data_IF_127722210731
#
_entry.id   IF_127722210731
#
_cell.length_a   1.000
_cell.length_b   1.000
_cell.length_c   1.000
_cell.angle_alpha   90.00
_cell.angle_beta   90.00
_cell.angle_gamma   90.00
#
_symmetry.space_group_name_H-M   'P 1'
#
loop_
_entity.id
_entity.type
_entity.pdbx_description
1 polymer ?
#
# COMPACT_ATOMS: atom_id res chain seq x y z
N UNK A 1 0.16 10.54 18.17
CA UNK A 1 0.20 11.21 20.21
C UNK A 1 -1.22 12.24 20.95
N UNK A 2 -1.40 13.01 19.85
CA UNK A 2 -2.63 13.79 20.40
C UNK A 2 -3.41 14.02 18.59
N UNK A 3 -4.69 14.27 18.60
CA UNK A 3 -5.64 14.69 17.72
C UNK A 3 -5.14 15.84 16.74
N UNK A 4 -4.71 16.46 18.05
CA UNK A 4 -4.22 17.70 17.54
C UNK A 4 -2.93 17.66 16.74
N UNK A 5 -1.88 16.84 17.01
CA UNK A 5 -0.86 16.81 15.60
C UNK A 5 -1.11 16.08 15.04
N UNK A 6 -2.68 15.24 14.53
CA UNK A 6 -3.04 14.65 13.38
C UNK A 6 -3.43 15.34 12.26
N UNK A 7 -4.17 16.82 13.30
CA UNK A 7 -4.95 18.47 12.54
C UNK A 7 -3.68 18.81 11.85
N UNK A 8 -2.87 19.00 12.63
CA UNK A 8 -1.57 19.94 12.03
C UNK A 8 -0.88 19.01 10.59
N UNK A 9 -0.56 18.03 11.06
CA UNK A 9 -0.11 17.17 10.10
C UNK A 9 -0.77 17.24 8.36
N UNK A 10 -1.97 17.12 8.71
CA UNK A 10 -3.03 16.79 7.82
C UNK A 10 -3.38 18.33 6.86
N UNK A 11 -3.58 19.10 7.71
CA UNK A 11 -3.46 20.33 7.60
C UNK A 11 -2.09 21.03 6.67
N UNK A 12 -0.52 20.63 7.10
CA UNK A 12 0.66 21.27 6.78
C UNK A 12 0.41 20.24 5.05
N UNK A 13 0.41 18.81 4.96
CA UNK A 13 0.32 18.46 3.96
C UNK A 13 -1.30 18.65 2.77
N UNK A 14 -2.05 19.51 3.45
CA UNK A 14 -3.18 19.95 2.62
C UNK A 14 -2.79 21.12 2.11
N UNK A 15 -1.93 22.25 2.46
CA UNK A 15 -1.33 23.10 2.10
C UNK A 15 -0.56 23.27 1.06
N UNK A 16 0.58 22.40 0.92
CA UNK A 16 1.26 21.86 0.10
C UNK A 16 0.89 21.12 -1.32
N UNK A 17 -0.10 20.15 -0.89
CA UNK A 17 -0.40 19.28 -2.31
C UNK A 17 -1.62 20.36 -3.06
N UNK A 18 -2.58 21.09 -2.21
CA UNK A 18 -3.98 21.84 -3.06
C UNK A 18 -3.06 21.96 -4.39
N UNK A 19 -2.12 22.94 -4.32
CA UNK A 19 -1.66 23.96 -5.88
C UNK A 19 -1.39 22.91 -6.67
N UNK A 20 -0.70 21.79 -6.28
CA UNK A 20 -0.72 21.03 -7.44
C UNK A 20 -1.27 20.10 -7.85
N UNK A 21 -2.39 20.02 -6.74
CA UNK A 21 -4.06 19.14 -7.45
C UNK A 21 -4.70 19.90 -8.01
N UNK A 22 -4.79 21.30 -8.44
CA UNK A 22 -5.68 22.31 -8.72
C UNK A 22 -5.08 22.31 -9.95
N UNK A 23 -4.17 22.38 -10.30
CA UNK A 23 -3.10 22.51 -11.64
C UNK A 23 -3.45 21.50 -12.60
N UNK A 24 -3.24 20.42 -11.89
CA UNK A 24 -3.33 18.87 -11.88
C UNK A 24 -4.93 18.73 -12.72
N UNK A 25 -6.01 18.77 -11.97
CA UNK A 25 -7.08 18.47 -11.49
C UNK A 25 -7.70 19.82 -13.11
N UNK A 26 -7.05 21.18 -13.08
CA UNK A 26 -7.69 22.23 -14.58
C UNK A 26 -6.87 22.11 -15.68
N UNK A 27 -6.01 20.98 -16.10
CA UNK A 27 -5.25 20.45 -17.21
C UNK A 27 -6.14 19.18 -17.25
N UNK A 28 -6.10 18.28 -16.60
CA UNK A 28 -7.06 17.47 -16.66
C UNK A 28 -8.36 17.77 -17.10
N UNK A 29 -9.04 18.73 -16.81
CA UNK A 29 -10.51 19.45 -17.09
C UNK A 29 -10.55 20.01 -18.81
N UNK A 30 -9.30 20.68 -19.01
CA UNK A 30 -8.88 21.13 -19.81
C UNK A 30 -8.75 20.23 -21.18
N UNK A 31 -8.41 19.06 -20.84
CA UNK A 31 -8.10 17.68 -21.73
C UNK A 31 -9.20 17.41 -21.93
N UNK A 32 -10.14 17.05 -21.05
CA UNK A 32 -11.51 16.56 -21.53
C UNK A 32 -12.49 17.76 -22.38
N UNK A 33 -12.18 19.27 -21.99
CA UNK A 33 -13.11 19.44 -22.90
C UNK A 33 -12.53 19.51 -24.31
N UNK A 34 -11.47 19.00 -24.85
CA UNK A 34 -10.97 18.41 -26.26
C UNK A 34 -12.21 17.49 -26.85
N UNK A 35 -12.88 16.80 -26.02
CA UNK A 35 -13.92 15.85 -26.46
C UNK A 35 -15.35 16.25 -26.06
N UNK A 36 -15.71 17.59 -25.93
CA UNK A 36 -16.87 18.51 -25.33
C UNK A 36 -17.52 18.54 -24.41
N UNK A 37 -16.65 17.96 -23.40
CA UNK A 37 -17.49 17.72 -21.83
C UNK A 37 -16.91 19.18 -21.14
N UNK A 38 -18.13 20.01 -20.88
CA UNK A 38 -18.19 21.41 -20.74
C UNK A 38 -17.87 21.09 -19.04
N UNK A 39 -17.90 20.44 -17.76
CA UNK A 39 -17.60 20.56 -16.57
C UNK A 39 -17.01 19.07 -16.69
N UNK A 40 -15.80 18.74 -15.92
CA UNK A 40 -15.12 17.78 -15.27
C UNK A 40 -16.15 16.89 -14.31
N UNK A 41 -16.98 15.68 -14.73
CA UNK A 41 -17.38 15.17 -13.25
C UNK A 41 -16.70 13.94 -12.12
N UNK A 42 -16.79 13.62 -11.30
CA UNK A 42 -16.20 12.43 -10.44
C UNK A 42 -16.01 11.20 -11.66
N UNK A 43 -17.20 11.00 -12.11
CA UNK A 43 -17.44 9.33 -13.17
C UNK A 43 -16.44 9.79 -14.21
N UNK A 44 -16.45 10.83 -14.64
CA UNK A 44 -15.15 10.97 -15.65
C UNK A 44 -13.73 10.86 -15.35
N UNK A 45 -13.54 11.06 -14.27
CA UNK A 45 -12.05 11.21 -13.83
C UNK A 45 -11.02 10.21 -14.18
N UNK A 46 -11.68 8.63 -14.23
CA UNK A 46 -10.60 7.67 -14.35
C UNK A 46 -10.81 7.60 -15.95
N UNK A 47 -11.80 7.89 -16.55
CA UNK A 47 -11.65 7.73 -18.09
C UNK A 47 -10.46 8.94 -18.87
N UNK A 48 -10.69 9.99 -18.47
CA UNK A 48 -9.85 11.45 -18.65
C UNK A 48 -8.40 11.47 -18.36
N UNK A 49 -8.21 10.86 -16.98
CA UNK A 49 -6.84 10.27 -16.58
C UNK A 49 -6.29 9.47 -17.18
N UNK A 50 -6.86 8.07 -17.90
CA UNK A 50 -6.30 7.57 -18.55
C UNK A 50 -5.96 7.73 -20.14
N UNK A 51 -6.78 8.55 -20.73
CA UNK A 51 -6.58 9.11 -21.91
C UNK A 51 -5.24 10.21 -21.62
N UNK A 52 -5.12 11.06 -20.54
CA UNK A 52 -3.92 12.32 -20.22
C UNK A 52 -2.94 11.38 -20.09
N UNK A 53 -2.70 10.30 -19.36
CA UNK A 53 -1.94 9.56 -19.15
C UNK A 53 -1.40 8.81 -20.61
N UNK A 54 -2.09 8.42 -21.41
CA UNK A 54 -1.68 7.87 -22.35
C UNK A 54 -0.89 9.29 -23.29
N UNK A 55 -1.68 10.14 -23.78
CA UNK A 55 -1.09 11.05 -24.42
C UNK A 55 0.42 11.49 -23.83
N UNK A 56 0.72 11.60 -22.15
CA UNK A 56 1.49 11.87 -21.94
C UNK A 56 3.20 11.10 -21.86
N UNK A 57 2.70 9.78 -21.96
CA UNK A 57 3.39 9.02 -21.41
C UNK A 57 3.99 8.09 -22.30
N UNK A 58 2.60 7.56 -23.36
CA UNK A 58 3.06 6.60 -24.41
C UNK A 58 2.85 5.06 -23.08
N UNK A 59 1.83 5.00 -22.87
CA UNK A 59 1.56 3.99 -21.55
C UNK A 59 0.08 3.57 -21.37
N UNK A 60 -0.02 2.12 -21.58
CA UNK A 60 -1.08 1.64 -21.33
C UNK A 60 -1.25 0.41 -20.17
N UNK A 61 -2.34 0.37 -19.67
CA UNK A 61 -2.07 -0.83 -19.05
C UNK A 61 -2.10 -2.32 -19.70
N UNK A 62 -3.05 -2.63 -20.88
CA UNK A 62 -2.84 -3.65 -21.61
C UNK A 62 -1.75 -4.14 -22.51
N UNK A 63 -0.43 -2.80 -22.29
CA UNK A 63 0.95 -2.85 -22.68
C UNK A 63 1.89 -3.58 -21.63
N UNK A 64 1.37 -3.66 -20.07
CA UNK A 64 2.16 -3.88 -19.05
C UNK A 64 1.54 -5.73 -18.45
N UNK A 65 0.24 -5.37 -18.77
CA UNK A 65 -0.59 -6.24 -18.39
C UNK A 65 0.65 -7.94 -18.94
N UNK A 66 0.47 -8.26 -20.03
CA UNK A 66 1.29 -9.47 -19.84
C UNK A 66 2.35 -9.62 -19.76
N UNK A 67 3.15 -9.14 -18.88
CA UNK A 67 4.31 -8.87 -18.21
C UNK A 67 4.41 -9.45 -16.79
N UNK A 68 3.13 -9.14 -16.22
CA UNK A 68 2.36 -9.63 -14.81
C UNK A 68 1.87 -10.75 -14.38
N UNK A 69 1.90 -12.36 -14.92
CA UNK A 69 1.47 -12.62 -14.47
C UNK A 69 1.59 -13.38 -13.34
N UNK A 70 0.37 -13.41 -12.39
CA UNK A 70 0.33 -13.81 -11.23
C UNK A 70 0.97 -14.85 -10.30
N UNK A 71 1.67 -15.92 -11.04
CA UNK A 71 2.52 -16.47 -10.39
C UNK A 71 4.22 -16.35 -10.32
N UNK A 72 4.08 -15.54 -11.48
CA UNK A 72 5.87 -14.27 -11.83
C UNK A 72 6.45 -13.90 -10.64
N UNK A 73 4.62 -13.06 -10.13
CA UNK A 73 4.43 -11.76 -9.15
C UNK A 73 4.75 -12.60 -7.91
N UNK A 74 4.61 -13.59 -7.76
CA UNK A 74 4.87 -14.05 -6.47
C UNK A 74 5.92 -14.89 -6.68
N UNK A 75 6.81 -14.90 -7.59
CA UNK A 75 8.04 -15.49 -7.15
C UNK A 75 8.40 -14.21 -7.12
N UNK A 76 8.83 -13.40 -7.83
CA UNK A 76 8.88 -11.87 -7.43
C UNK A 76 9.71 -11.51 -6.43
N UNK A 77 7.85 -11.49 -5.59
CA UNK A 77 7.81 -11.04 -4.23
C UNK A 77 8.95 -11.81 -2.94
N UNK A 78 9.18 -13.32 -3.25
CA UNK A 78 9.54 -14.03 -2.38
C UNK A 78 10.94 -14.04 -2.86
N UNK A 79 11.27 -13.71 -4.15
CA UNK A 79 12.83 -13.80 -4.54
C UNK A 79 13.23 -12.17 -4.11
N UNK A 80 12.65 -11.17 -3.89
CA UNK A 80 12.72 -9.75 -3.02
C UNK A 80 12.88 -9.64 -1.72
N UNK A 81 12.08 -10.75 -1.30
CA UNK A 81 12.01 -10.90 0.63
C UNK A 81 13.00 -11.76 0.87
N UNK A 82 13.71 -12.65 -0.05
CA UNK A 82 14.66 -13.57 -0.49
C UNK A 82 16.32 -12.85 -0.35
N UNK A 83 16.74 -11.83 -1.16
CA UNK A 83 17.53 -10.67 -1.26
C UNK A 83 17.46 -9.94 -0.60
N UNK A 84 16.45 -9.38 0.53
CA UNK A 84 16.35 -8.54 1.89
C UNK A 84 16.58 -9.31 3.24
N UNK A 85 16.08 -10.36 2.88
CA UNK A 85 15.72 -11.09 4.82
C UNK A 85 15.88 -12.43 4.66
N UNK A 86 16.76 -12.97 3.51
CA UNK A 86 17.21 -14.08 3.25
C UNK A 86 16.08 -15.49 3.61
N UNK A 87 14.90 -14.83 3.49
CA UNK A 87 13.53 -15.92 3.34
C UNK A 87 13.36 -17.04 2.50
N UNK A 88 12.88 -18.04 2.66
CA UNK A 88 12.99 -19.35 1.40
C UNK A 88 11.42 -19.52 1.16
N UNK A 89 10.82 -20.08 0.60
CA UNK A 89 9.51 -20.19 0.47
C UNK A 89 9.24 -21.28 -0.42
N UNK A 90 8.76 -22.83 0.35
CA UNK A 90 8.00 -23.90 -0.49
C UNK A 90 6.56 -24.07 0.09
N UNK A 91 6.18 -24.43 -1.12
CA UNK A 91 4.97 -24.58 -1.32
C UNK A 91 4.38 -26.22 -0.55
N UNK A 92 3.62 -26.14 0.37
CA UNK A 92 3.17 -27.30 1.12
C UNK A 92 1.85 -27.79 1.12
N UNK A 93 1.71 -29.19 1.24
CA UNK A 93 0.33 -29.83 0.81
C UNK A 93 -0.20 -30.20 2.14
N UNK A 94 0.52 -30.26 3.43
CA UNK A 94 0.10 -31.01 4.27
C UNK A 94 -0.30 -30.61 5.67
N UNK A 95 -0.88 -28.90 5.17
CA UNK A 95 -1.31 -28.00 5.66
C UNK A 95 -3.41 -27.88 5.44
N UNK A 96 -4.52 -28.01 6.27
CA UNK A 96 -5.66 -28.32 6.09
C UNK A 96 -5.47 -26.12 5.57
N UNK A 97 -6.56 -26.11 4.08
CA UNK A 97 -6.93 -24.86 3.49
C UNK A 97 -8.30 -24.44 4.13
N UNK A 98 -8.83 -23.62 4.86
CA UNK A 98 -10.36 -22.91 4.52
C UNK A 98 -10.86 -22.67 3.06
N UNK A 99 -10.04 -23.21 1.83
CA UNK A 99 -10.91 -22.89 0.77
C UNK A 99 -10.09 -23.38 -0.35
N UNK A 100 -10.30 -24.81 -0.98
CA UNK A 100 -9.52 -25.04 -2.53
C UNK A 100 -8.74 -24.23 -3.07
N UNK A 101 -8.68 -23.02 -3.31
CA UNK A 101 -7.90 -22.07 -4.02
C UNK A 101 -6.84 -21.40 -3.33
N UNK A 102 -6.84 -21.66 -2.09
CA UNK A 102 -6.06 -21.50 -0.72
C UNK A 102 -4.14 -22.13 -1.53
N UNK A 103 -3.05 -21.14 -1.43
CA UNK A 103 -2.04 -22.43 -1.36
C UNK A 103 -1.15 -21.68 -0.15
N UNK A 104 -0.46 -22.74 0.19
CA UNK A 104 -0.09 -22.76 1.62
C UNK A 104 1.62 -23.37 1.54
N UNK A 105 2.42 -21.83 1.95
CA UNK A 105 3.93 -22.17 2.06
C UNK A 105 4.60 -22.16 3.36
N UNK A 106 5.72 -23.24 3.61
CA UNK A 106 6.30 -23.17 4.59
C UNK A 106 7.53 -22.08 4.38
N UNK A 107 8.04 -21.48 5.48
CA UNK A 107 9.09 -20.16 5.23
C UNK A 107 9.96 -20.90 6.30
N UNK A 108 11.21 -20.78 5.41
CA UNK A 108 12.34 -20.78 6.52
C UNK A 108 13.68 -19.74 6.28
N UNK A 109 14.56 -19.69 7.16
CA UNK A 109 15.92 -18.77 6.39
C UNK A 109 16.80 -19.59 5.86
N UNK A 110 17.72 -19.17 5.77
CA UNK A 110 18.75 -19.44 4.86
C UNK A 110 19.64 -20.98 5.19
N UNK A 111 19.41 -20.41 7.02
CA UNK A 111 20.23 -21.71 7.93
C UNK A 111 19.15 -22.68 7.66
N UNK A 112 17.90 -22.90 6.94
CA UNK A 112 17.05 -23.81 7.04
C UNK A 112 15.75 -23.97 8.71
N UNK A 113 16.08 -22.57 9.66
CA UNK A 113 15.04 -21.90 10.81
C UNK A 113 13.63 -22.17 10.14
N UNK A 114 13.08 -22.64 10.49
CA UNK A 114 11.22 -22.42 11.11
C UNK A 114 10.89 -21.15 10.98
N UNK A 115 10.37 -20.24 9.91
CA UNK A 115 10.02 -18.97 10.40
C UNK A 115 8.50 -18.40 9.98
N UNK A 116 7.66 -19.59 9.27
CA UNK A 116 6.16 -19.05 9.38
C UNK A 116 5.47 -20.09 8.63
N UNK A 117 4.22 -20.34 8.73
CA UNK A 117 3.18 -20.71 7.70
C UNK A 117 2.62 -19.09 7.01
N UNK A 118 2.70 -19.60 5.41
CA UNK A 118 1.94 -18.61 5.04
C UNK A 118 0.77 -19.09 4.03
N UNK A 119 -0.41 -18.32 3.99
CA UNK A 119 -1.25 -18.52 3.10
C UNK A 119 -1.94 -17.67 2.04
N UNK A 120 -2.27 -17.79 0.80
CA UNK A 120 -1.97 -17.40 0.18
C UNK A 120 -3.46 -16.76 -0.64
N UNK A 121 -4.80 -16.41 -0.58
CA UNK A 121 -5.79 -16.22 -1.59
C UNK A 121 -5.92 -15.25 -2.29
N UNK A 122 -5.49 -15.52 -3.54
CA UNK A 122 -5.89 -14.47 -4.34
C UNK A 122 -7.06 -13.58 -4.91
N UNK A 123 -8.18 -14.95 -5.01
CA UNK A 123 -9.09 -14.47 -6.26
C UNK A 123 -10.60 -14.22 -5.73
N UNK A 124 -11.42 -13.21 -6.11
CA UNK A 124 -12.42 -13.14 -5.91
C UNK A 124 -13.37 -14.04 -5.77
N UNK A 125 -14.62 -14.42 -4.94
CA UNK A 125 -15.84 -15.45 -5.11
C UNK A 125 -17.08 -15.06 -4.14
N UNK A 126 -18.14 -15.46 -3.97
CA UNK A 126 -18.91 -15.21 -3.47
C UNK A 126 -19.03 -15.65 -2.08
N UNK A 127 -18.79 -14.47 -1.03
CA UNK A 127 -18.57 -14.64 0.29
C UNK A 127 -17.25 -14.12 0.99
N UNK A 128 -16.26 -14.09 0.16
CA UNK A 128 -15.14 -12.72 0.11
C UNK A 128 -15.22 -11.56 0.04
N UNK A 129 -15.14 -10.56 1.22
CA UNK A 129 -15.42 -9.37 0.70
C UNK A 129 -14.01 -9.00 -0.16
N UNK A 130 -14.71 -7.62 -1.08
CA UNK A 130 -13.87 -7.03 -2.03
C UNK A 130 -12.63 -6.23 -0.94
N UNK A 131 -11.17 -6.43 -1.95
CA UNK A 131 -10.04 -5.22 -1.49
C UNK A 131 -8.95 -6.37 -0.99
N UNK A 132 -8.07 -6.04 -0.49
CA UNK A 132 -7.07 -6.94 -0.32
C UNK A 132 -6.62 -6.66 1.47
N UNK A 133 -6.19 -7.53 1.96
CA UNK A 133 -5.35 -7.33 3.59
C UNK A 133 -5.08 -8.55 3.62
N UNK A 134 -3.90 -8.53 4.60
CA UNK A 134 -3.13 -9.55 5.51
C UNK A 134 -3.91 -9.94 6.43
N UNK A 135 -3.86 -11.20 7.53
CA UNK A 135 -4.36 -11.77 8.62
C UNK A 135 -3.41 -12.58 9.29
N UNK A 136 -3.37 -12.42 10.64
CA UNK A 136 -3.12 -13.13 11.16
C UNK A 136 -3.54 -14.39 11.77
N UNK A 137 -3.49 -15.66 11.82
CA UNK A 137 -4.38 -16.80 12.05
C UNK A 137 -3.66 -17.10 13.60
N UNK A 138 -2.52 -16.95 13.61
CA UNK A 138 -1.83 -17.00 15.07
C UNK A 138 -0.65 -16.59 15.31
N UNK A 139 -0.43 -15.69 15.86
CA UNK A 139 0.94 -14.62 16.32
C UNK A 139 2.00 -15.48 16.61
N UNK A 140 3.24 -14.59 16.31
CA UNK A 140 4.66 -15.40 17.30
C UNK A 140 4.05 -15.02 18.80
N UNK A 141 5.26 -16.12 19.12
CA UNK A 141 5.59 -15.66 20.67
C UNK A 141 7.28 -16.08 21.14
N UNK A 142 7.49 -16.04 22.19
CA UNK A 142 8.33 -16.87 22.95
C UNK A 142 8.40 -16.32 24.48
N UNK A 143 8.58 -18.08 24.77
CA UNK A 143 8.49 -18.81 26.35
C UNK A 143 9.26 -19.05 26.45
N UNK A 144 10.41 -18.79 27.47
CA UNK A 144 11.42 -20.17 27.61
C UNK A 144 11.92 -20.31 26.58
N UNK A 145 12.63 -21.22 26.30
CA UNK A 145 13.62 -22.14 25.08
C UNK A 145 12.82 -22.29 23.90
N UNK A 146 10.75 -22.14 23.59
CA UNK A 146 9.65 -21.71 22.90
C UNK A 146 10.21 -20.80 22.15
N UNK A 147 9.94 -20.82 20.96
CA UNK A 147 9.57 -19.58 19.95
C UNK A 147 8.34 -20.28 19.06
N UNK A 148 7.22 -20.21 19.47
CA UNK A 148 6.24 -20.75 18.41
C UNK A 148 6.06 -19.29 17.31
N UNK A 149 6.36 -20.06 15.99
CA UNK A 149 6.12 -19.26 15.04
C UNK A 149 4.73 -18.70 14.12
N UNK A 150 4.74 -17.65 13.70
CA UNK A 150 3.51 -17.55 13.18
C UNK A 150 2.75 -17.83 12.12
N UNK A 151 1.46 -18.10 11.54
CA UNK A 151 0.33 -18.83 10.31
C UNK A 151 -0.27 -16.87 10.29
N UNK A 152 0.21 -16.70 8.68
CA UNK A 152 0.05 -15.85 8.45
C UNK A 152 -0.57 -15.67 6.95
N UNK A 153 -1.62 -15.36 6.35
CA UNK A 153 -2.65 -15.15 5.51
C UNK A 153 -2.54 -13.71 4.48
N UNK A 154 -2.51 -14.07 3.23
CA UNK A 154 -2.72 -12.93 2.27
C UNK A 154 -3.87 -13.16 1.51
N UNK A 155 -4.38 -12.28 1.69
CA UNK A 155 -5.95 -12.02 0.56
C UNK A 155 -6.09 -11.14 -0.54
N UNK A 156 -6.34 -11.55 -1.91
CA UNK A 156 -6.44 -10.57 -2.52
C UNK A 156 -7.52 -10.60 -3.09
N UNK A 157 -8.16 -9.64 -4.30
CA UNK A 157 -9.19 -10.34 -4.98
C UNK A 157 -9.02 -9.90 -6.97
N UNK A 158 -8.12 -10.17 -6.96
CA UNK A 158 -7.17 -10.67 -8.39
C UNK A 158 -8.06 -10.86 -9.61
N UNK A 159 -8.03 -10.73 -10.68
CA UNK A 159 -8.82 -11.06 -12.08
C UNK A 159 -8.31 -12.75 -12.07
N UNK A 160 -9.79 -13.86 -12.01
CA UNK A 160 -9.21 -15.18 -12.45
C UNK A 160 -8.85 -15.31 -13.66
N UNK A 161 -7.76 -16.62 -14.12
CA UNK A 161 -7.89 -16.92 -14.89
C UNK A 161 -8.76 -17.05 -15.90
N UNK A 162 -8.31 -17.09 -16.98
CA UNK A 162 -9.54 -18.09 -18.08
C UNK A 162 -8.98 -19.06 -18.77
N UNK A 163 -9.93 -19.79 -19.50
CA UNK A 163 -9.07 -21.24 -20.45
C UNK A 163 -8.22 -20.46 -21.31
N UNK A 164 -8.11 -19.25 -21.67
CA UNK A 164 -7.19 -19.16 -22.86
C UNK A 164 -5.79 -18.30 -22.37
N UNK A 165 -5.87 -17.48 -21.13
CA UNK A 165 -5.44 -16.15 -20.84
C UNK A 165 -5.28 -16.89 -18.98
N UNK A 166 -3.59 -16.75 -18.28
CA UNK A 166 -3.64 -16.82 -17.54
C UNK A 166 -4.13 -15.30 -16.80
N UNK A 167 -4.04 -15.58 -15.06
CA UNK A 167 -4.41 -14.57 -14.29
C UNK A 167 -3.07 -13.61 -14.34
N UNK A 168 -3.33 -12.41 -15.30
CA UNK A 168 -2.47 -10.94 -15.69
C UNK A 168 -3.14 -10.13 -14.36
N UNK A 169 -2.06 -10.02 -13.99
CA UNK A 169 -2.37 -8.61 -13.01
C UNK A 169 -1.98 -7.22 -13.74
N UNK A 170 -2.92 -6.34 -13.17
CA UNK A 170 -2.76 -4.94 -13.47
C UNK A 170 -1.28 -4.32 -13.31
N UNK A 171 -0.35 -3.19 -12.69
CA UNK A 171 0.42 -2.94 -12.22
C UNK A 171 0.25 -2.22 -10.60
N UNK A 172 -1.10 -1.75 -10.35
CA UNK A 172 -1.65 -1.47 -9.20
C UNK A 172 -2.22 -3.19 -8.71
N UNK A 173 -2.62 -4.31 -9.25
CA UNK A 173 -2.42 -5.52 -8.02
C UNK A 173 -1.41 -6.31 -7.98
N UNK A 174 -0.48 -5.94 -8.80
CA UNK A 174 1.24 -6.01 -8.47
C UNK A 174 1.56 -5.21 -6.96
N UNK A 175 1.49 -3.92 -7.39
CA UNK A 175 2.12 -2.86 -5.84
C UNK A 175 0.84 -3.47 -4.79
N UNK A 176 -0.57 -3.74 -5.15
CA UNK A 176 -1.01 -4.15 -4.16
C UNK A 176 -0.44 -5.88 -3.47
N UNK A 177 -0.39 -6.61 -4.25
CA UNK A 177 0.40 -7.84 -3.81
C UNK A 177 1.93 -7.20 -2.82
N UNK A 178 2.75 -6.79 -3.03
CA UNK A 178 3.95 -6.01 -2.34
C UNK A 178 3.23 -5.57 -1.21
N UNK A 179 2.35 -4.72 -0.87
CA UNK A 179 2.15 -3.97 0.15
C UNK A 179 1.44 -5.05 1.48
N UNK A 180 0.40 -5.91 0.82
CA UNK A 180 0.02 -7.15 1.58
C UNK A 180 1.24 -7.83 1.98
N UNK A 181 2.36 -8.28 1.36
CA UNK A 181 3.38 -8.60 1.44
C UNK A 181 3.85 -8.22 2.62
N UNK A 182 4.42 -7.01 2.40
CA UNK A 182 5.04 -6.21 3.36
C UNK A 182 4.21 -6.17 4.76
N UNK A 183 2.70 -6.29 4.97
CA UNK A 183 2.44 -6.73 6.26
C UNK A 183 2.35 -8.53 6.36
N UNK A 184 3.09 -9.44 5.65
CA UNK A 184 2.93 -10.14 6.06
C UNK A 184 4.54 -10.32 6.52
N UNK A 185 5.32 -9.81 5.64
CA UNK A 185 6.69 -9.74 6.32
C UNK A 185 6.73 -9.43 8.07
N UNK A 186 6.15 -8.26 7.96
CA UNK A 186 6.51 -7.71 9.62
C UNK A 186 5.43 -8.97 10.58
N UNK A 187 4.56 -9.61 9.93
CA UNK A 187 4.08 -10.33 10.88
C UNK A 187 4.75 -11.91 10.90
N UNK A 188 5.96 -12.42 9.61
CA UNK A 188 6.67 -13.69 9.39
C UNK A 188 7.65 -13.29 10.49
N UNK A 189 8.27 -12.50 10.28
CA UNK A 189 9.36 -11.74 10.82
C UNK A 189 9.52 -11.43 12.75
N UNK A 190 8.18 -11.41 12.65
CA UNK A 190 8.18 -11.16 14.35
C UNK A 190 9.01 -11.84 15.27
N UNK A 191 9.56 -10.85 16.64
CA UNK A 191 10.69 -11.84 17.51
C UNK A 191 10.21 -11.16 18.95
N UNK A 192 8.92 -11.42 19.42
CA UNK A 192 8.47 -10.79 20.42
C UNK A 192 8.49 -11.86 21.65
N UNK A 193 7.69 -11.42 22.67
CA UNK A 193 7.57 -12.32 24.22
C UNK A 193 5.57 -12.78 24.40
N UNK A 194 4.95 -11.52 24.12
CA UNK A 194 3.80 -11.66 24.44
C UNK A 194 3.23 -11.27 23.00
N UNK A 195 1.98 -12.39 22.70
CA UNK A 195 1.27 -12.68 21.44
C UNK A 195 0.85 -11.15 20.67
N UNK A 196 0.17 -10.43 21.73
CA UNK A 196 -0.71 -9.13 22.35
C UNK A 196 0.48 -8.41 21.40
N UNK A 197 1.51 -8.21 21.56
CA UNK A 197 2.53 -7.17 20.99
C UNK A 197 3.23 -7.58 19.66
N UNK A 198 2.81 -8.48 19.19
CA UNK A 198 3.75 -9.21 18.26
C UNK A 198 3.10 -8.83 16.60
N UNK A 199 3.77 -9.21 16.26
CA UNK A 199 4.21 -8.77 14.10
C UNK A 199 3.25 -7.17 14.40
N UNK A 200 2.21 -7.47 13.32
CA UNK A 200 1.08 -6.38 13.02
C UNK A 200 0.46 -5.62 14.15
N UNK A 201 0.63 -6.07 15.59
CA UNK A 201 0.06 -5.32 16.79
C UNK A 201 0.91 -4.36 17.06
N UNK A 202 0.80 -3.39 16.50
CA UNK A 202 1.43 -2.15 16.15
C UNK A 202 0.76 -1.28 16.32
N UNK A 203 1.14 0.31 16.86
CA UNK A 203 0.19 1.72 16.31
C UNK A 203 -0.24 1.41 15.28
N UNK A 204 -1.76 2.04 14.99
CA UNK A 204 -2.10 2.18 13.47
C UNK A 204 -1.35 3.13 12.56
N UNK A 205 -0.81 4.02 12.87
CA UNK A 205 -0.07 4.85 12.58
C UNK A 205 1.27 4.94 11.56
N UNK A 206 1.99 3.23 12.16
CA UNK A 206 2.38 2.95 11.88
C UNK A 206 2.72 1.33 11.10
N UNK A 207 1.73 1.06 11.08
CA UNK A 207 1.60 -0.64 10.55
C UNK A 207 1.68 -0.42 8.99
N UNK A 208 1.27 0.71 8.44
CA UNK A 208 1.22 1.19 7.34
C UNK A 208 3.23 1.17 6.79
N UNK A 209 4.14 0.99 7.62
CA UNK A 209 5.00 1.56 7.09
C UNK A 209 5.92 0.32 6.27
N UNK A 210 6.04 -1.24 6.94
CA UNK A 210 6.36 -2.42 6.43
C UNK A 210 5.69 -2.59 5.03
N UNK A 211 4.16 -2.16 4.64
CA UNK A 211 3.53 -2.56 3.83
C UNK A 211 3.98 -1.88 2.92
N UNK A 212 3.66 -0.14 2.58
CA UNK A 212 4.07 0.57 2.06
C UNK A 212 5.36 0.98 1.45
N UNK A 213 6.48 0.34 2.66
CA UNK A 213 8.01 0.57 2.12
C UNK A 213 8.21 -0.63 1.27
N UNK A 214 7.11 -1.80 1.20
CA UNK A 214 7.67 -2.79 0.06
C UNK A 214 7.16 -2.80 -1.12
N UNK A 215 6.62 -1.61 -1.14
CA UNK A 215 5.51 -1.57 -2.33
C UNK A 215 6.70 -0.93 -3.53
N UNK A 216 7.74 0.28 -2.70
CA UNK A 216 8.93 0.86 -3.76
C UNK A 216 9.65 -0.30 -4.87
N UNK A 217 9.92 -1.36 -4.66
CA UNK A 217 10.29 -2.24 -5.21
C UNK A 217 9.53 -2.60 -6.76
N UNK A 218 8.53 -2.00 -6.89
CA UNK A 218 7.80 -2.15 -7.47
C UNK A 218 8.13 -1.42 -9.10
N UNK A 219 8.77 0.06 -8.43
CA UNK A 219 9.25 0.77 -9.35
C UNK A 219 10.66 0.55 -9.32
N UNK A 220 11.49 -0.02 -9.34
CA UNK A 220 12.83 -0.29 -9.36
C UNK A 220 13.35 -1.22 -10.78
N UNK A 221 13.78 -0.53 -11.53
CA UNK A 221 14.12 -1.75 -12.36
C UNK A 221 15.20 -3.02 -12.03
N UNK A 222 15.99 -2.94 -11.31
CA UNK A 222 16.32 -4.68 -10.84
C UNK A 222 15.49 -5.21 -9.93
N UNK A 223 14.34 -5.04 -9.72
CA UNK A 223 13.92 -5.95 -8.37
C UNK A 223 12.69 -6.01 -9.79
N UNK A 224 11.61 -5.21 -10.55
CA UNK A 224 11.03 -5.63 -11.64
C UNK A 224 11.93 -6.59 -12.61
N UNK A 225 12.76 -6.84 -13.08
CA UNK A 225 13.69 -7.52 -14.02
C UNK A 225 13.78 -9.15 -13.70
N UNK A 226 13.07 -9.16 -11.96
CA UNK A 226 13.54 -10.50 -11.19
C UNK A 226 12.13 -11.31 -12.05
N UNK A 227 10.65 -10.26 -11.64
CA UNK A 227 9.38 -11.05 -12.37
C UNK A 227 8.72 -11.03 -13.23
N UNK A 228 9.18 -9.42 -13.53
CA UNK A 228 8.54 -8.85 -15.43
C UNK A 228 8.23 -9.64 -16.22
N UNK A 229 7.62 -10.60 -16.82
CA UNK A 229 8.46 -11.90 -17.81
C UNK A 229 6.54 -11.65 -18.54
N UNK A 230 6.87 -11.49 -19.74
CA UNK A 230 5.60 -12.16 -20.64
C UNK A 230 5.47 -12.88 -20.38
N UNK A 231 4.42 -13.35 -20.22
CA UNK A 231 3.75 -14.55 -19.89
C UNK A 231 3.75 -15.94 -21.24
N UNK A 232 3.78 -15.38 -22.53
CA UNK A 232 3.87 -16.16 -23.76
C UNK A 232 5.75 -16.91 -23.99
N UNK A 233 6.42 -15.33 -24.00
CA UNK A 233 8.00 -15.63 -24.66
C UNK A 233 8.80 -15.77 -23.17
N UNK A 234 8.59 -15.17 -22.14
CA UNK A 234 9.28 -15.49 -20.97
C UNK A 234 10.56 -14.11 -21.05
N UNK A 235 10.21 -13.19 -22.29
CA UNK A 235 11.08 -11.70 -22.61
C UNK A 235 10.53 -11.24 -21.02
N UNK A 236 12.22 -10.76 -20.18
CA UNK A 236 11.88 -9.37 -19.12
C UNK A 236 10.98 -8.08 -20.35
N UNK A 237 10.01 -7.57 -19.22
CA UNK A 237 9.63 -6.23 -19.68
C UNK A 237 10.62 -5.60 -20.44
N UNK A 238 10.74 -4.38 -21.39
CA UNK A 238 11.32 -3.72 -21.98
C UNK A 238 11.49 -2.29 -21.16
N UNK A 239 12.78 -2.03 -20.72
CA UNK A 239 13.36 -1.04 -20.05
C UNK A 239 12.39 0.51 -20.17
N UNK A 240 12.18 0.53 -21.67
CA UNK A 240 11.15 1.35 -22.19
C UNK A 240 9.99 1.91 -21.10
N UNK A 241 9.30 0.71 -21.06
CA UNK A 241 8.34 0.33 -19.96
C UNK A 241 8.34 0.81 -18.67
N UNK A 242 9.67 -0.04 -17.84
CA UNK A 242 10.08 0.41 -16.93
C UNK A 242 10.47 1.61 -16.59
N UNK A 243 10.84 2.20 -17.43
CA UNK A 243 11.25 3.75 -17.07
C UNK A 243 9.82 4.92 -17.59
N UNK A 244 8.83 4.44 -18.48
CA UNK A 244 7.34 4.83 -18.35
C UNK A 244 6.59 4.27 -17.02
N UNK A 245 6.59 3.50 -16.38
CA UNK A 245 6.10 3.30 -14.81
C UNK A 245 6.75 4.30 -13.97
N UNK A 246 7.88 4.60 -13.86
CA UNK A 246 8.77 5.26 -12.95
C UNK A 246 8.54 6.76 -13.50
N UNK A 247 8.33 7.14 -15.06
CA UNK A 247 7.90 8.71 -14.69
C UNK A 247 6.42 8.63 -14.45
N UNK A 248 5.64 7.67 -15.03
CA UNK A 248 3.92 8.02 -14.13
C UNK A 248 3.72 7.82 -13.28
N UNK A 249 4.28 7.15 -11.84
CA UNK A 249 4.42 7.28 -10.78
C UNK A 249 3.75 8.49 -10.01
N UNK A 250 4.16 9.91 -10.45
CA UNK A 250 3.66 10.74 -10.02
C UNK A 250 2.58 11.19 -10.62
N UNK A 251 2.31 11.07 -11.67
CA UNK A 251 0.84 11.34 -12.57
C UNK A 251 -0.14 11.66 -11.42
N UNK A 252 -0.90 13.34 -11.74
CA UNK A 252 -1.85 13.18 -10.69
C UNK A 252 -1.80 12.98 -9.21
N UNK A 253 -0.35 13.01 -8.78
CA UNK A 253 -0.50 12.24 -7.25
C UNK A 253 -0.81 13.88 -6.52
N UNK A 254 -1.28 15.01 -6.96
CA UNK A 254 -1.38 16.15 -6.26
C UNK A 254 -3.25 15.52 -6.17
N UNK A 255 -3.63 15.41 -7.18
CA UNK A 255 -5.43 14.93 -6.97
C UNK A 255 -5.66 13.72 -6.33
N UNK A 256 -4.38 12.62 -6.06
CA UNK A 256 -4.39 11.62 -5.12
C UNK A 256 -4.01 11.87 -3.96
N UNK A 257 -3.45 12.41 -3.64
CA UNK A 257 -2.91 13.05 -2.21
C UNK A 257 -4.14 13.79 -1.70
N UNK A 258 -4.45 14.83 -2.61
CA UNK A 258 -5.95 15.48 -1.74
C UNK A 258 -6.95 14.66 -1.63
N UNK A 259 -7.21 13.09 -2.57
CA UNK A 259 -8.20 12.65 -2.41
C UNK A 259 -8.17 11.83 -1.44
N UNK A 260 -6.81 11.32 -0.85
CA UNK A 260 -6.26 10.42 0.72
C UNK A 260 -6.29 11.75 1.91
N UNK A 261 -6.24 12.72 1.86
CA UNK A 261 -6.65 13.79 3.08
C UNK A 261 -7.81 14.02 2.61
N UNK A 262 -8.67 13.92 2.19
CA UNK A 262 -10.12 14.47 2.64
C UNK A 262 -10.81 13.02 3.27
N UNK A 263 -10.02 11.93 3.46
CA UNK A 263 -10.93 11.11 3.63
C UNK A 263 -9.74 10.69 5.35
N UNK A 264 -9.19 11.19 5.40
CA UNK A 264 -8.37 11.67 6.94
C UNK A 264 -9.45 12.56 7.62
N UNK A 265 -9.09 13.81 7.36
CA UNK A 265 -9.89 15.05 7.49
C UNK A 265 -11.56 13.86 7.78
N UNK A 266 -12.04 13.50 7.20
CA UNK A 266 -13.29 13.17 7.78
C UNK A 266 -13.58 12.13 8.32
N UNK A 267 -12.67 11.49 8.30
CA UNK A 267 -12.28 10.38 9.75
C UNK A 267 -12.30 11.20 10.91
N UNK A 268 -10.96 12.12 10.87
CA UNK A 268 -10.76 12.90 12.40
C UNK A 268 -12.02 13.71 12.72
N UNK A 269 -13.10 13.89 11.69
CA UNK A 269 -14.22 14.79 11.67
C UNK A 269 -15.23 14.17 12.56
N UNK A 270 -15.03 12.81 12.38
CA UNK A 270 -16.40 11.76 12.77
C UNK A 270 -16.64 11.44 14.33
N UNK A 271 -15.32 11.70 14.46
CA UNK A 271 -14.61 10.81 15.94
C UNK A 271 -14.09 12.01 16.31
N UNK A 272 -14.01 13.62 16.52
CA UNK A 272 -13.55 14.67 17.34
C UNK A 272 -15.09 15.30 17.59
N UNK A 273 -15.95 15.40 17.02
CA UNK A 273 -17.24 16.46 17.04
C UNK A 273 -18.36 15.31 18.01
N UNK A 274 -19.09 16.62 18.69
CA UNK A 274 -20.50 15.91 19.03
C UNK A 274 -20.83 15.39 18.44
N UNK A 275 -21.80 14.18 18.83
CA UNK A 275 -22.45 13.51 17.40
C UNK A 275 -23.69 14.22 17.79
N UNK A 276 -24.52 14.65 18.73
CA UNK A 276 -25.70 15.29 18.94
C UNK A 276 -25.87 16.51 17.96
N UNK A 277 -25.20 17.24 17.06
CA UNK A 277 -25.23 18.19 16.55
C UNK A 277 -25.25 17.99 14.92
N UNK A 278 -25.24 16.45 14.73
CA UNK A 278 -24.82 15.97 13.49
C UNK A 278 -26.28 15.58 13.12
N UNK A 279 -27.38 16.48 12.86
CA UNK A 279 -28.70 15.56 12.18
C UNK A 279 -28.70 15.54 10.94
N UNK A 280 -27.56 15.44 9.71
CA UNK A 280 -27.68 15.04 8.39
C UNK A 280 -26.47 14.81 8.01
N UNK A 281 -26.08 13.19 7.75
CA UNK A 281 -24.36 12.89 7.35
C UNK A 281 -24.27 13.36 6.40
N UNK A 282 -24.89 14.20 4.88
CA UNK A 282 -24.33 14.04 3.86
C UNK A 282 -23.34 15.43 4.18
N UNK A 283 -24.81 16.41 5.03
CA UNK A 283 -24.32 18.14 5.16
C UNK A 283 -22.89 17.79 6.11
N UNK A 284 -22.92 16.98 7.06
CA UNK A 284 -21.55 16.90 7.69
C UNK A 284 -20.56 16.18 6.88
N UNK A 285 -20.44 15.47 5.93
CA UNK A 285 -19.43 15.15 4.98
C UNK A 285 -18.99 16.08 3.94
N UNK A 286 -20.31 17.15 3.24
CA UNK A 286 -19.83 17.94 2.70
C UNK A 286 -19.32 19.33 3.16
N UNK A 287 -19.38 19.41 4.51
CA UNK A 287 -18.84 20.46 4.95
C UNK A 287 -17.34 19.89 5.70
N UNK A 288 -17.11 18.51 6.01
CA UNK A 288 -15.60 18.27 5.66
C UNK A 288 -14.55 18.26 4.68
N UNK A 289 -15.33 18.23 3.34
CA UNK A 289 -14.42 17.69 2.50
C UNK A 289 -14.28 19.40 1.37
N UNK A 290 -15.30 20.49 1.95
CA UNK A 290 -14.70 22.00 1.65
C UNK A 290 -13.39 22.41 0.77
N UNK A 291 -12.34 21.90 2.05
CA UNK A 291 -11.14 22.80 1.71
C UNK A 291 -10.54 21.71 0.79
N UNK A 292 -10.87 20.36 0.38
CA UNK A 292 -10.56 19.28 -0.64
C UNK A 292 -11.05 19.11 -1.82
N UNK A 293 -12.29 19.59 -1.97
CA UNK A 293 -13.11 19.31 -3.00
C UNK A 293 -12.80 19.97 -4.65
N UNK A 294 -12.83 19.16 -5.10
CA UNK A 294 -12.03 19.25 -6.67
C UNK A 294 -13.10 19.32 -7.90
N UNK A 295 -13.97 18.98 -7.74
CA UNK A 295 -15.33 18.10 -8.81
C UNK A 295 -16.37 18.37 -7.73
N UNK A 296 -17.47 18.93 -8.15
CA UNK A 296 -18.24 19.60 -7.95
C UNK A 296 -19.20 18.44 -7.52
N UNK A 297 -20.41 18.52 -6.48
CA UNK A 297 -20.68 17.74 -5.56
C UNK A 297 -22.00 17.20 -6.15
N UNK A 298 -21.95 15.78 -6.10
CA UNK A 298 -23.24 14.77 -6.16
C UNK A 298 -24.49 14.38 -5.08
N UNK A 299 -25.65 15.29 -5.52
CA UNK A 299 -26.31 15.55 -4.31
C UNK A 299 -26.26 14.06 -3.34
N UNK A 300 -26.47 12.72 -4.36
CA UNK A 300 -26.79 11.15 -3.84
C UNK A 300 -25.49 10.81 -3.45
N UNK A 301 -24.62 11.66 -3.26
CA UNK A 301 -23.32 10.77 -2.84
C UNK A 301 -23.07 10.95 -1.67
N UNK A 302 -22.74 10.10 -1.30
CA UNK A 302 -22.69 9.97 0.30
C UNK A 302 -21.38 8.96 0.86
N UNK A 303 -19.87 9.59 0.47
CA UNK A 303 -18.87 8.80 0.80
C UNK A 303 -18.96 7.73 2.09
N UNK A 304 -19.05 8.63 3.25
CA UNK A 304 -19.35 8.07 4.66
C UNK A 304 -20.03 6.53 4.47
N UNK A 305 -21.46 6.87 3.92
CA UNK A 305 -22.07 5.73 4.33
C UNK A 305 -21.64 3.90 3.44
N UNK A 306 -20.68 4.28 3.01
CA UNK A 306 -19.54 3.33 2.40
C UNK A 306 -18.02 3.34 2.54
N UNK A 307 -17.78 4.25 3.37
CA UNK A 307 -16.63 4.45 4.54
C UNK A 307 -16.23 2.64 4.91
N UNK A 308 -15.92 1.61 4.76
CA UNK A 308 -16.03 0.48 5.37
C UNK A 308 -14.24 0.76 6.45
N UNK A 309 -13.96 1.50 6.37
CA UNK A 309 -12.72 1.22 7.23
C UNK A 309 -12.88 1.74 8.21
N UNK A 310 -13.31 3.06 8.38
CA UNK A 310 -13.52 3.63 9.98
C UNK A 310 -14.96 3.37 10.59
N UNK A 311 -15.81 2.78 9.53
CA UNK A 311 -17.20 2.04 10.47
C UNK A 311 -17.37 0.49 10.46
N UNK A 312 -16.72 0.06 9.64
CA UNK A 312 -16.44 -1.36 9.82
C UNK A 312 -15.30 -2.00 10.28
N UNK A 313 -14.26 -1.51 9.57
CA UNK A 313 -13.09 -2.02 10.02
C UNK A 313 -12.22 -1.42 11.56
N UNK A 314 -11.29 -1.22 11.28
CA UNK A 314 -10.27 -0.96 12.41
C UNK A 314 -10.18 0.67 12.57
N UNK A 315 -9.91 1.56 11.52
CA UNK A 315 -9.21 2.43 11.13
C UNK A 315 -9.89 4.20 11.72
N UNK A 316 -11.33 3.82 12.68
CA UNK A 316 -12.14 4.60 12.95
C UNK A 316 -11.06 5.84 14.11
N UNK A 317 -11.11 7.19 13.55
CA UNK A 317 -9.99 7.94 14.29
C UNK A 317 -8.46 7.90 13.55
N UNK A 318 -7.87 7.38 12.65
CA UNK A 318 -6.98 6.38 12.09
C UNK A 318 -6.48 6.54 10.41
N UNK A 319 -7.72 6.90 9.82
CA UNK A 319 -7.46 6.34 8.47
C UNK A 319 -5.96 7.82 7.99
N UNK A 320 -5.89 8.09 8.80
CA UNK A 320 -4.55 9.38 8.67
C UNK A 320 -3.17 8.60 8.59
N UNK A 321 -3.49 7.55 9.08
CA UNK A 321 -2.00 6.41 9.41
C UNK A 321 -1.85 6.17 7.77
N UNK A 322 -2.11 6.27 6.64
CA UNK A 322 -1.91 6.02 5.47
C UNK A 322 -0.88 7.34 5.10
N UNK A 323 -1.39 8.31 4.74
CA UNK A 323 -0.44 8.95 4.68
C UNK A 323 0.80 9.38 5.43
N UNK A 324 0.56 9.72 6.95
CA UNK A 324 1.74 9.64 7.67
C UNK A 324 2.15 8.37 7.58
N UNK A 325 2.28 7.13 7.57
CA UNK A 325 3.07 5.89 7.10
C UNK A 325 3.84 6.44 5.95
N UNK A 326 3.24 7.04 5.23
CA UNK A 326 3.90 7.69 3.64
C UNK A 326 5.06 8.15 3.60
N UNK A 327 4.75 9.38 4.91
CA UNK A 327 5.93 10.19 5.28
C UNK A 327 6.61 9.18 5.81
N UNK A 328 6.68 7.81 6.53
CA UNK A 328 8.07 7.70 7.01
C UNK A 328 8.44 6.36 5.65
N UNK A 329 7.44 5.76 4.84
CA UNK A 329 8.52 4.82 3.85
C UNK A 329 8.92 5.87 3.07
N UNK A 330 8.73 6.99 2.41
CA UNK A 330 9.22 7.70 1.74
C UNK A 330 10.75 8.09 2.37
N UNK A 331 11.28 8.33 3.34
CA UNK A 331 12.31 8.35 4.18
C UNK A 331 12.97 7.36 4.63
N UNK A 332 12.56 6.32 5.00
CA UNK A 332 12.79 4.58 4.80
C UNK A 332 13.58 4.32 3.52
N UNK A 333 12.98 4.54 2.13
CA UNK A 333 12.95 4.25 1.05
C UNK A 333 14.30 4.91 0.49
N UNK A 334 14.20 6.32 0.86
CA UNK A 334 15.71 7.10 0.55
C UNK A 334 16.85 6.52 1.20
N UNK A 335 16.83 6.03 2.36
CA UNK A 335 17.73 5.29 2.85
C UNK A 335 18.74 3.94 2.16
N UNK A 336 17.51 3.29 1.67
CA UNK A 336 17.60 2.42 0.47
C UNK A 336 18.47 2.56 -0.83
N UNK A 337 17.95 4.01 -1.24
CA UNK A 337 18.22 4.29 -2.48
C UNK A 337 20.00 4.42 -2.92
N UNK A 338 20.09 5.46 -1.42
CA UNK A 338 21.28 6.17 -1.21
C UNK A 338 22.32 4.15 -0.41
N UNK A 339 21.57 3.05 -0.87
CA UNK A 339 22.94 2.61 0.04
C UNK A 339 22.45 1.39 -1.29
N UNK A 340 21.79 1.22 -2.10
CA UNK A 340 21.42 0.06 -3.01
C UNK A 340 20.11 -0.06 -2.27
N UNK A 341 18.89 -0.69 -3.12
CA UNK A 341 17.79 -1.36 -3.03
C UNK A 341 17.67 -2.54 -2.61
N UNK A 342 18.99 -3.58 -2.38
CA UNK A 342 19.14 -4.25 -1.84
C UNK A 342 20.37 -4.88 -1.33
N UNK A 343 20.15 -3.39 -0.23
CA UNK A 343 20.96 -3.32 1.07
C UNK A 343 20.88 -4.15 1.80
N UNK A 344 21.76 -5.62 2.30
CA UNK A 344 21.77 -6.08 3.46
C UNK A 344 21.57 -5.64 4.88
N UNK A 345 22.74 -4.83 4.61
CA UNK A 345 23.07 -3.69 5.85
C UNK A 345 21.51 -2.66 6.29
N UNK A 346 21.11 -2.36 5.35
CA UNK A 346 19.76 -1.07 5.77
C UNK A 346 18.73 -2.71 5.82
N UNK A 347 18.53 -3.89 5.12
CA UNK A 347 17.71 -4.40 5.32
C UNK A 347 17.62 -5.15 6.73
N UNK A 348 18.83 -5.31 7.19
CA UNK A 348 18.97 -5.83 8.87
C UNK A 348 18.49 -5.12 9.48
N UNK A 349 18.98 -3.33 9.34
CA UNK A 349 18.58 -2.78 10.35
C UNK A 349 16.87 -2.46 9.80
N UNK A 350 16.21 -2.85 9.55
CA UNK A 350 14.67 -2.16 8.96
C UNK A 350 14.40 -3.65 9.95
N UNK A 351 14.92 -5.07 9.57
CA UNK A 351 14.64 -5.96 10.44
C UNK A 351 14.68 -5.69 12.05
N UNK A 352 15.65 -5.96 12.45
CA UNK A 352 15.79 -5.54 13.81
C UNK A 352 15.45 -3.95 14.57
N UNK A 353 15.05 -3.80 13.75
CA UNK A 353 14.26 -2.23 14.59
C UNK A 353 12.62 -1.75 14.65
N UNK A 354 12.30 -2.52 12.97
CA UNK A 354 10.68 -2.76 12.70
C UNK A 354 9.89 -3.58 12.63
N UNK A 355 10.62 -4.86 11.83
CA UNK A 355 9.83 -5.82 11.91
C UNK A 355 9.68 -7.21 13.05
N UNK A 356 11.02 -7.11 13.52
CA UNK A 356 11.16 -7.92 14.69
C UNK A 356 10.44 -7.44 15.83
N UNK A 357 10.07 -5.90 16.28
CA UNK A 357 9.42 -5.43 17.09
C UNK A 357 8.29 -6.02 17.71
N UNK A 358 7.54 -5.48 16.51
CA UNK A 358 5.90 -5.61 17.02
C UNK A 358 5.77 -4.06 17.66
N UNK A 359 4.65 -3.88 18.74
CA UNK A 359 4.09 -2.98 19.28
C UNK A 359 4.91 -3.00 21.02
N UNK A 360 6.16 -3.73 20.72
CA UNK A 360 7.16 -3.68 22.28
C UNK A 360 7.77 -2.35 22.26
N UNK A 361 7.93 -1.47 21.46
CA UNK A 361 8.60 -0.09 21.71
C UNK A 361 7.95 0.62 20.87
N UNK A 362 7.83 2.29 21.42
CA UNK A 362 7.05 3.40 20.98
C UNK A 362 7.71 3.21 19.53
N UNK A 363 6.56 3.55 18.50
CA UNK A 363 6.83 3.61 16.77
C UNK A 363 8.35 4.50 16.58
N UNK A 364 8.34 5.72 17.33
CA UNK A 364 8.82 6.67 17.02
C UNK A 364 10.45 6.22 17.00
N UNK A 365 10.48 5.86 18.07
CA UNK A 365 11.76 5.42 19.25
C UNK A 365 12.35 4.08 17.97
N UNK A 366 11.48 3.13 17.29
CA UNK A 366 11.70 2.19 16.78
C UNK A 366 12.32 2.48 15.38
N UNK A 367 11.54 3.85 15.01
CA UNK A 367 11.92 4.69 13.41
C UNK A 367 12.87 5.35 13.67
N UNK A 368 13.78 6.12 14.71
CA UNK A 368 14.87 6.68 14.80
C UNK A 368 16.04 6.05 14.97
N UNK A 369 15.75 4.62 15.89
CA UNK A 369 16.80 3.57 15.45
C UNK A 369 17.38 3.00 14.66
N UNK A 370 15.87 2.77 13.68
CA UNK A 370 16.46 2.33 11.95
C UNK A 370 17.09 3.25 11.22
N UNK A 371 16.44 4.38 11.60
CA UNK A 371 16.70 5.87 10.24
C UNK A 371 17.81 6.47 10.47
N UNK A 372 18.06 6.83 11.84
CA UNK A 372 19.22 7.89 13.03
C UNK A 372 18.53 8.96 13.24
N UNK A 373 17.04 9.64 12.64
CA UNK A 373 16.52 10.70 12.88
C UNK A 373 14.95 10.56 12.83
N UNK A 374 14.47 11.60 13.38
CA UNK A 374 13.19 11.85 13.23
C UNK A 374 12.76 11.83 11.62
N UNK A 375 11.56 11.46 10.69
CA UNK A 375 11.22 11.53 9.31
C UNK A 375 10.82 13.18 9.52
N UNK A 376 11.08 13.70 7.77
CA UNK A 376 10.43 14.74 7.39
C UNK A 376 9.39 14.52 6.35
N UNK A 377 8.42 15.91 6.41
CA UNK A 377 7.43 15.41 4.80
C UNK A 377 8.37 15.47 3.42
N UNK A 378 9.94 16.13 3.61
CA UNK A 378 10.72 16.55 2.68
C UNK A 378 10.24 15.11 1.55
N UNK A 379 10.95 14.19 2.18
CA UNK A 379 10.91 13.07 1.20
C UNK A 379 9.64 12.51 0.28
N UNK A 380 8.70 12.46 1.16
CA UNK A 380 7.12 12.46 0.48
C UNK A 380 6.76 13.29 -0.86
N UNK A 381 7.25 14.87 -0.24
CA UNK A 381 6.98 15.83 -1.12
C UNK A 381 8.06 15.88 -2.16
N UNK A 382 8.87 15.78 -2.17
CA UNK A 382 10.32 15.15 -3.56
C UNK A 382 9.14 13.75 -4.20
N UNK A 383 9.31 12.77 -3.17
CA UNK A 383 8.34 11.88 -4.25
C UNK A 383 7.54 12.37 -5.17
N UNK A 384 6.40 12.70 -4.75
CA UNK A 384 4.96 12.87 -4.98
C UNK A 384 5.60 14.14 -6.16
N UNK A 385 6.49 14.54 -6.49
CA UNK A 385 6.59 15.86 -7.31
C UNK A 385 6.15 16.95 -6.71
N UNK A 386 5.96 17.28 -5.72
CA UNK A 386 5.53 18.61 -5.03
C UNK A 386 6.32 19.35 -4.47
N UNK A 387 7.58 19.37 -4.75
CA UNK A 387 8.96 19.95 -4.52
C UNK A 387 9.52 19.98 -5.38
N UNK A 388 10.08 21.14 -6.07
CA UNK A 388 10.84 21.12 -7.47
C UNK A 388 11.99 21.60 -6.64
#
# INVERSE_FOLDING_TARGET
ESPENVNVFLNDLLSKAKPAAQKEFDNLSNFAKKDGIVQLEKWDSAYYSEKLKKELFDLEEEQLKPYFKLENVIEGVFTVANKLYDLNFEEIFTVDKYHKEVKTYKVTDTTGNYIAILYTDFFPRKGKRNGAWMTSFKNQWKKGLENSRPHISIVCNFTKPTNTKPSLLTFNEVTTLFHEFGHALHGMLANTTYPSLSGTNVYWDFVELPSQLFENWCYEKEALSLFAKHFKTNNIIPTDLIDKIKKSSNFLEGMQTLRQLSFGILDMNWHSKDPTVIDNVKKFESLAFKKTQLFPDVKDNCMSTSFSHIFQGGYSSGYYSYKWAEVLDADAFSLFLENGIFSKQIAQKFKLNILEKGGTIKPMDLYVNFRGKKPTNTALLQRAGLLK
#
